data_IF_669443652704
#
_entry.id   IF_669443652704
#
_cell.length_a   1.000
_cell.length_b   1.000
_cell.length_c   1.000
_cell.angle_alpha   90.00
_cell.angle_beta   90.00
_cell.angle_gamma   90.00
#
_symmetry.space_group_name_H-M   'P 1'
#
loop_
_entity.id
_entity.type
_entity.pdbx_description
1 polymer ?
#
# COMPACT_ATOMS: atom_id res chain seq x y z
N UNK A 1 21.25 -37.86 -69.07
CA UNK A 1 19.96 -38.39 -68.13
C UNK A 1 21.07 -38.42 -66.66
N UNK A 2 21.17 -38.22 -65.87
CA UNK A 2 20.24 -36.88 -65.22
C UNK A 2 20.86 -36.80 -63.88
N UNK A 3 21.21 -35.35 -63.79
CA UNK A 3 20.68 -34.32 -62.92
C UNK A 3 20.36 -34.99 -61.24
N UNK A 4 21.26 -34.24 -60.76
CA UNK A 4 20.40 -33.25 -59.07
C UNK A 4 20.04 -34.34 -58.15
N UNK A 5 20.68 -34.62 -57.14
CA UNK A 5 20.00 -34.83 -55.69
C UNK A 5 20.89 -33.81 -54.65
N UNK A 6 20.29 -32.37 -54.80
CA UNK A 6 21.16 -31.52 -53.37
C UNK A 6 19.96 -31.75 -52.04
N UNK A 7 19.83 -31.28 -51.11
CA UNK A 7 19.16 -30.73 -50.07
C UNK A 7 18.18 -31.14 -48.93
N UNK A 8 18.80 -30.64 -47.86
CA UNK A 8 17.62 -30.63 -46.48
C UNK A 8 17.17 -31.62 -45.73
N UNK A 9 18.73 -31.74 -44.82
CA UNK A 9 17.58 -32.15 -43.51
C UNK A 9 17.86 -30.84 -42.71
N UNK A 10 16.63 -29.93 -42.81
CA UNK A 10 16.79 -28.53 -41.73
C UNK A 10 15.66 -29.61 -40.72
N UNK A 11 16.48 -30.20 -39.47
CA UNK A 11 15.52 -30.08 -38.45
C UNK A 11 14.97 -28.59 -37.45
N UNK A 12 13.90 -28.10 -37.75
CA UNK A 12 13.37 -26.89 -37.47
C UNK A 12 12.58 -27.51 -36.32
N UNK A 13 13.42 -26.90 -35.20
CA UNK A 13 13.33 -27.11 -33.80
C UNK A 13 12.92 -25.86 -33.76
N UNK A 14 11.21 -25.29 -33.72
CA UNK A 14 10.49 -24.11 -33.29
C UNK A 14 10.60 -25.01 -31.92
N UNK A 15 11.43 -24.66 -31.04
CA UNK A 15 10.61 -24.46 -29.22
C UNK A 15 10.25 -23.59 -29.12
N UNK A 16 8.66 -23.76 -29.00
CA UNK A 16 7.95 -22.32 -28.08
C UNK A 16 8.69 -22.00 -26.90
N UNK A 17 9.43 -21.27 -27.24
CA UNK A 17 9.85 -20.46 -25.55
C UNK A 17 8.47 -19.80 -25.35
N UNK A 18 8.13 -20.35 -24.63
CA UNK A 18 7.09 -19.52 -24.05
C UNK A 18 7.88 -18.97 -23.14
N UNK A 19 8.29 -17.56 -22.84
CA UNK A 19 8.57 -16.88 -21.88
C UNK A 19 7.58 -16.89 -20.44
N UNK A 20 6.88 -17.60 -19.83
CA UNK A 20 6.55 -17.86 -18.87
C UNK A 20 7.58 -17.06 -17.40
N UNK A 21 7.99 -15.22 -18.23
CA UNK A 21 8.10 -14.68 -16.85
C UNK A 21 6.91 -14.53 -16.73
N UNK A 22 6.94 -15.04 -14.87
CA UNK A 22 5.64 -14.92 -14.00
C UNK A 22 5.30 -13.68 -13.69
N UNK A 23 4.74 -12.96 -14.31
CA UNK A 23 4.49 -11.36 -13.66
C UNK A 23 4.40 -11.93 -12.30
N UNK A 24 4.61 -10.31 -11.49
CA UNK A 24 3.76 -10.59 -10.14
C UNK A 24 2.08 -10.41 -10.24
N UNK A 25 2.14 -11.40 -9.49
CA UNK A 25 0.80 -11.59 -9.42
C UNK A 25 -0.35 -10.61 -8.88
N UNK A 26 0.19 -10.30 -7.61
CA UNK A 26 -0.29 -9.37 -6.51
C UNK A 26 -1.23 -8.54 -6.64
N UNK A 27 -1.30 -7.97 -7.81
CA UNK A 27 -2.53 -6.91 -8.69
C UNK A 27 -3.28 -7.61 -9.80
N UNK A 28 -3.13 -8.84 -10.09
CA UNK A 28 -3.76 -9.69 -10.94
C UNK A 28 -4.93 -10.40 -10.50
N UNK A 29 -5.47 -11.73 -11.10
CA UNK A 29 -7.04 -12.36 -10.96
C UNK A 29 -6.42 -13.53 -9.49
N UNK A 30 -4.95 -13.63 -8.90
CA UNK A 30 -4.50 -14.77 -7.81
C UNK A 30 -3.95 -13.60 -6.86
N UNK A 31 -4.22 -12.26 -6.72
CA UNK A 31 -4.65 -10.75 -5.90
C UNK A 31 -5.55 -9.94 -6.02
N UNK A 32 -5.61 -8.82 -6.18
CA UNK A 32 -7.13 -8.31 -6.11
C UNK A 32 -7.60 -7.34 -7.22
N UNK A 33 -7.27 -8.21 -8.57
CA UNK A 33 -7.60 -8.03 -9.57
C UNK A 33 -7.62 -6.70 -10.06
N UNK A 34 -6.72 -5.89 -9.49
CA UNK A 34 -6.44 -4.57 -10.48
C UNK A 34 -6.27 -3.94 -11.73
N UNK A 35 -6.04 -5.66 -12.19
CA UNK A 35 -5.76 -5.38 -13.72
C UNK A 35 -6.89 -5.45 -14.78
N UNK A 36 -7.95 -6.24 -13.68
CA UNK A 36 -9.49 -6.03 -14.98
C UNK A 36 -9.61 -5.21 -14.76
N UNK A 37 -9.69 -3.95 -13.66
CA UNK A 37 -9.97 -2.54 -13.79
C UNK A 37 -9.59 -1.58 -14.55
N UNK A 38 -7.85 -2.54 -15.10
CA UNK A 38 -7.33 -0.97 -15.45
C UNK A 38 -7.38 -0.99 -17.10
N UNK A 39 -8.13 -2.22 -17.27
CA UNK A 39 -8.60 -3.16 -18.90
C UNK A 39 -9.70 -2.53 -19.37
N UNK A 40 -9.80 -2.36 -20.53
CA UNK A 40 -11.11 -2.17 -21.15
C UNK A 40 -12.26 -2.82 -20.77
N UNK A 41 -13.31 -2.22 -20.37
CA UNK A 41 -14.20 -0.75 -20.52
C UNK A 41 -13.90 0.00 -19.77
N UNK A 42 -13.23 -0.28 -18.46
CA UNK A 42 -13.38 0.31 -17.29
C UNK A 42 -11.95 1.44 -17.03
N UNK A 43 -11.17 0.83 -17.63
CA UNK A 43 -9.76 1.80 -17.71
C UNK A 43 -9.52 2.99 -16.62
N UNK A 44 -9.89 1.89 -15.50
CA UNK A 44 -9.86 2.86 -14.15
C UNK A 44 -7.82 2.48 -13.07
N UNK A 45 -7.52 3.60 -14.49
CA UNK A 45 -5.87 3.67 -13.82
C UNK A 45 -5.64 4.43 -12.65
N UNK A 46 -6.28 5.61 -11.82
CA UNK A 46 -6.00 6.76 -11.26
C UNK A 46 -6.01 7.69 -11.71
N UNK A 47 -5.99 7.76 -13.26
CA UNK A 47 -5.99 9.25 -13.98
C UNK A 47 -7.00 10.66 -12.99
N UNK A 48 -6.20 11.39 -13.16
CA UNK A 48 -6.76 12.67 -12.41
C UNK A 48 -7.05 12.75 -11.57
N UNK A 49 -7.18 11.45 -10.57
CA UNK A 49 -6.80 11.12 -8.77
C UNK A 49 -5.67 11.71 -8.07
N UNK A 50 -5.61 12.31 -7.58
CA UNK A 50 -4.52 12.51 -6.75
C UNK A 50 -4.48 12.18 -5.26
N UNK A 51 -3.63 11.46 -4.83
CA UNK A 51 -3.50 10.32 -3.72
C UNK A 51 -2.29 10.57 -2.71
N UNK A 52 -2.29 10.16 -1.72
CA UNK A 52 -0.92 10.38 -0.97
C UNK A 52 -0.02 9.56 -0.20
N UNK A 53 1.11 9.32 0.22
CA UNK A 53 2.03 8.36 0.92
C UNK A 53 2.72 9.08 1.93
N UNK A 54 2.27 8.60 3.79
CA UNK A 54 3.41 8.94 4.41
C UNK A 54 3.84 8.22 5.28
N UNK A 55 5.07 8.17 5.46
CA UNK A 55 6.08 7.39 5.06
C UNK A 55 7.23 7.78 6.50
N UNK A 56 8.11 6.88 7.09
CA UNK A 56 9.30 7.45 8.02
C UNK A 56 10.40 8.06 6.44
N UNK A 57 10.59 7.88 6.01
CA UNK A 57 11.11 8.38 4.76
C UNK A 57 10.06 8.73 3.47
N UNK A 58 11.17 9.18 2.19
CA UNK A 58 10.14 9.19 1.04
C UNK A 58 10.83 8.82 -0.16
N UNK A 59 10.11 8.55 -1.02
CA UNK A 59 10.83 7.71 -1.98
C UNK A 59 11.63 8.46 -3.05
N UNK A 60 12.27 7.96 -3.30
CA UNK A 60 13.31 8.20 -4.61
C UNK A 60 12.63 9.29 -5.57
N UNK A 61 13.46 9.84 -6.13
CA UNK A 61 13.19 11.18 -7.28
C UNK A 61 14.29 10.80 -8.20
N UNK A 62 13.93 10.30 -9.47
CA UNK A 62 14.99 10.64 -10.63
C UNK A 62 15.19 11.88 -11.21
N UNK A 63 16.57 12.47 -11.20
CA UNK A 63 16.83 13.63 -11.67
C UNK A 63 16.72 14.78 -10.76
N UNK A 64 16.50 14.91 -9.63
CA UNK A 64 16.16 15.29 -8.31
C UNK A 64 17.05 14.87 -6.89
N UNK A 65 17.29 13.14 -6.57
CA UNK A 65 18.11 13.15 -6.58
C UNK A 65 19.36 12.54 -7.31
N UNK A 66 20.72 12.56 -6.36
CA UNK A 66 21.82 12.45 -7.26
C UNK A 66 22.06 11.01 -6.72
N UNK A 67 22.03 10.32 -5.66
CA UNK A 67 21.89 8.71 -5.33
C UNK A 67 21.29 8.02 -6.62
N UNK A 68 20.25 8.43 -7.41
CA UNK A 68 19.33 7.25 -8.06
C UNK A 68 20.07 7.32 -9.36
N UNK A 69 20.89 6.16 -9.27
CA UNK A 69 21.62 5.49 -10.22
C UNK A 69 20.46 4.91 -11.66
N UNK A 70 19.23 4.79 -11.10
CA UNK A 70 18.44 3.91 -11.81
C UNK A 70 17.03 5.18 -11.67
N UNK A 71 16.39 5.13 -12.53
CA UNK A 71 15.08 5.83 -13.32
C UNK A 71 14.05 5.05 -12.42
N UNK A 72 13.16 4.76 -11.43
CA UNK A 72 11.82 4.27 -11.00
C UNK A 72 10.95 4.38 -12.32
N UNK A 73 10.36 3.44 -12.53
CA UNK A 73 8.72 3.17 -12.90
C UNK A 73 7.48 3.89 -12.54
N UNK A 74 8.11 4.92 -11.98
CA UNK A 74 6.97 5.90 -11.50
C UNK A 74 6.98 6.87 -11.38
N UNK A 75 6.12 8.37 -11.54
CA UNK A 75 6.95 9.91 -11.35
C UNK A 75 5.90 9.85 -9.68
N UNK A 76 6.35 10.86 -9.44
CA UNK A 76 5.85 12.00 -8.06
C UNK A 76 5.15 12.99 -8.62
N UNK A 77 4.16 13.81 -7.94
CA UNK A 77 3.62 14.91 -8.08
C UNK A 77 3.97 15.77 -7.18
N UNK A 78 4.76 15.46 -5.93
CA UNK A 78 5.09 16.20 -4.86
C UNK A 78 5.55 15.08 -4.17
N UNK A 79 6.62 16.00 -3.39
CA UNK A 79 8.27 15.26 -2.43
C UNK A 79 8.43 16.47 -0.86
N UNK A 80 7.82 15.77 0.12
CA UNK A 80 7.63 16.67 1.48
C UNK A 80 8.88 15.92 2.10
N UNK A 81 9.21 16.91 3.27
CA UNK A 81 9.44 16.51 4.61
C UNK A 81 8.79 17.72 5.48
N UNK A 82 8.03 16.32 6.01
CA UNK A 82 6.63 17.30 7.00
C UNK A 82 5.76 17.65 6.52
N UNK A 83 5.70 19.03 6.59
CA UNK A 83 4.94 20.45 6.03
C UNK A 83 6.20 21.27 5.18
N UNK A 84 7.15 20.50 4.55
CA UNK A 84 7.95 21.43 3.42
C UNK A 84 8.45 20.57 2.59
N UNK A 85 8.56 21.29 1.68
CA UNK A 85 9.33 20.41 0.25
C UNK A 85 10.42 20.17 0.61
N UNK A 86 10.52 18.89 0.18
CA UNK A 86 11.90 17.80 0.29
C UNK A 86 13.22 17.93 0.10
N UNK A 87 14.13 18.35 0.85
CA UNK A 87 15.62 18.43 0.22
C UNK A 87 16.01 17.73 -0.87
N UNK A 88 16.48 17.67 -1.37
CA UNK A 88 17.82 16.71 -2.85
C UNK A 88 18.60 15.58 -1.42
N UNK A 89 18.15 14.43 -1.94
CA UNK A 89 19.12 13.47 -1.38
C UNK A 89 18.82 13.18 0.28
N UNK A 90 17.78 13.98 0.98
CA UNK A 90 17.45 13.78 2.42
C UNK A 90 16.71 12.49 2.51
N UNK A 91 16.37 12.11 3.73
CA UNK A 91 15.81 11.33 3.93
C UNK A 91 14.76 10.38 3.48
N UNK A 92 15.72 9.81 2.00
CA UNK A 92 15.67 9.02 0.91
C UNK A 92 15.30 7.53 1.58
N UNK A 93 14.19 6.58 1.39
CA UNK A 93 13.81 5.35 2.24
C UNK A 93 13.54 4.14 1.11
N UNK A 94 14.31 3.20 1.05
CA UNK A 94 13.65 1.60 0.12
C UNK A 94 12.52 1.64 0.40
N UNK A 95 12.06 1.46 2.04
CA UNK A 95 10.70 1.28 1.75
C UNK A 95 9.25 2.08 1.24
N UNK A 96 9.28 3.57 1.22
CA UNK A 96 8.64 4.38 0.72
C UNK A 96 8.94 4.13 -0.71
N UNK A 97 10.11 4.19 -1.24
CA UNK A 97 10.42 3.79 -2.47
C UNK A 97 9.29 2.52 -3.05
N UNK A 98 9.62 1.25 -2.70
CA UNK A 98 8.59 -0.06 -2.67
C UNK A 98 7.11 0.15 -2.47
N UNK A 99 6.65 1.29 -1.65
CA UNK A 99 5.30 1.82 -2.00
C UNK A 99 4.93 2.35 -2.88
N UNK A 100 5.65 3.39 -2.65
CA UNK A 100 5.02 4.25 -4.03
C UNK A 100 5.56 2.97 -5.16
N UNK A 101 6.47 2.69 -5.55
CA UNK A 101 6.21 0.97 -6.50
C UNK A 101 4.96 0.82 -6.61
N UNK A 102 4.56 0.37 -5.75
CA UNK A 102 2.75 -0.88 -5.83
C UNK A 102 2.00 -0.02 -6.19
N UNK A 103 2.13 1.50 -6.02
CA UNK A 103 0.81 2.67 -5.87
C UNK A 103 1.32 2.59 -7.97
N UNK A 104 1.86 3.10 -7.99
CA UNK A 104 1.98 4.12 -9.43
C UNK A 104 3.40 3.69 -10.67
N UNK A 105 3.43 2.22 -10.13
CA UNK A 105 4.67 1.80 -11.37
C UNK A 105 3.85 1.49 -12.83
N UNK A 106 4.46 1.89 -14.05
CA UNK A 106 3.76 1.39 -15.22
C UNK A 106 4.74 0.56 -15.82
N UNK A 107 5.96 -0.03 -14.82
CA UNK A 107 6.34 -1.33 -15.40
C UNK A 107 5.56 -2.45 -15.86
N UNK A 108 5.39 -2.85 -16.91
CA UNK A 108 4.44 -4.33 -17.52
C UNK A 108 4.50 -5.26 -16.55
N UNK A 109 5.87 -5.46 -16.30
CA UNK A 109 6.44 -6.90 -15.40
C UNK A 109 5.98 -6.85 -13.70
N UNK A 110 5.64 -5.19 -13.05
CA UNK A 110 5.51 -4.85 -11.65
C UNK A 110 4.44 -3.95 -12.16
N UNK A 111 2.96 -3.96 -12.29
CA UNK A 111 2.36 -2.84 -12.39
C UNK A 111 1.74 -2.62 -11.68
N UNK A 112 1.50 -0.90 -10.93
CA UNK A 112 1.00 -0.27 -9.81
C UNK A 112 -0.61 -0.64 -10.13
N UNK A 113 -1.28 -0.34 -8.86
CA UNK A 113 -2.45 -0.30 -8.40
C UNK A 113 -3.37 0.74 -9.44
N UNK A 114 -2.34 1.86 -9.03
CA UNK A 114 -3.10 3.55 -9.55
C UNK A 114 -1.86 4.21 -10.80
N UNK A 115 -1.82 3.60 -11.55
CA UNK A 115 -0.09 3.90 -12.43
C UNK A 115 -0.73 5.50 -13.01
N UNK A 116 -1.42 6.00 -13.36
CA UNK A 116 -1.88 7.20 -13.57
C UNK A 116 -2.46 8.43 -12.63
N UNK A 117 -1.77 7.71 -11.52
CA UNK A 117 -2.42 8.54 -10.49
C UNK A 117 -1.56 9.63 -10.10
N UNK A 118 -1.76 11.02 -9.57
CA UNK A 118 -0.75 11.64 -8.50
C UNK A 118 -0.13 11.58 -7.40
N UNK A 119 0.62 11.17 -7.15
CA UNK A 119 1.39 10.94 -6.07
C UNK A 119 1.88 12.02 -4.95
N UNK A 120 1.28 12.25 -4.11
CA UNK A 120 2.21 13.48 -3.00
C UNK A 120 2.74 12.46 -2.10
N UNK A 121 3.93 12.64 -1.58
CA UNK A 121 4.66 11.68 -0.44
C UNK A 121 5.32 12.43 0.34
N UNK A 122 5.21 12.15 1.55
CA UNK A 122 5.55 12.90 2.77
C UNK A 122 6.31 12.19 3.96
N UNK A 123 7.89 12.26 4.24
CA UNK A 123 8.66 12.19 4.94
C UNK A 123 8.43 12.35 6.41
N UNK A 124 8.13 11.49 7.52
CA UNK A 124 7.67 12.03 8.38
C UNK A 124 9.36 12.58 9.33
N UNK A 125 9.96 11.88 9.17
CA UNK A 125 11.34 11.68 9.83
C UNK A 125 12.12 10.95 10.43
N UNK A 126 13.07 10.73 11.40
CA UNK A 126 13.67 9.53 12.30
C UNK A 126 12.44 9.40 13.56
N UNK A 127 12.07 7.88 14.04
CA UNK A 127 11.22 7.81 14.76
C UNK A 127 12.03 8.04 16.30
N UNK A 128 12.95 7.90 15.92
CA UNK A 128 13.60 8.64 17.63
C UNK A 128 13.71 9.82 18.05
N UNK A 129 13.18 10.63 17.10
CA UNK A 129 13.28 12.14 17.31
C UNK A 129 12.25 12.88 16.74
N UNK A 130 10.99 12.51 16.20
CA UNK A 130 9.72 12.43 16.27
C UNK A 130 8.78 11.52 16.27
N UNK A 131 7.45 11.87 16.61
CA UNK A 131 6.22 10.74 17.03
C UNK A 131 5.03 11.25 16.25
N UNK A 132 3.50 11.08 16.85
CA UNK A 132 2.59 11.47 16.59
C UNK A 132 2.65 12.84 16.17
N UNK A 133 3.10 13.49 16.77
CA UNK A 133 2.84 15.28 16.16
C UNK A 133 3.60 15.45 14.60
N UNK A 134 4.52 14.90 14.59
CA UNK A 134 5.56 14.89 12.77
C UNK A 134 4.50 14.10 12.11
N UNK A 135 3.84 13.19 12.77
CA UNK A 135 3.26 12.13 11.98
C UNK A 135 1.68 12.84 11.59
N UNK A 136 1.35 13.36 12.55
CA UNK A 136 0.48 14.21 12.16
C UNK A 136 0.41 15.21 11.24
N UNK A 137 1.11 16.23 11.42
CA UNK A 137 1.58 17.83 10.44
C UNK A 137 1.58 16.96 9.31
N UNK A 138 2.64 15.78 8.83
CA UNK A 138 2.79 15.74 7.64
C UNK A 138 1.89 15.04 6.92
N UNK A 139 0.82 14.31 7.81
CA UNK A 139 -0.14 14.16 7.10
C UNK A 139 -1.26 15.09 6.38
N UNK A 140 -2.06 15.56 7.23
CA UNK A 140 -2.39 16.92 7.07
C UNK A 140 -2.02 17.65 6.05
N UNK A 141 -0.31 17.76 6.58
CA UNK A 141 -0.08 18.34 4.72
C UNK A 141 -0.27 17.51 3.35
N UNK A 142 0.12 16.38 3.62
CA UNK A 142 -0.33 15.73 2.14
C UNK A 142 -1.55 15.57 2.16
N UNK A 143 -2.81 15.65 2.71
CA UNK A 143 -4.09 15.66 2.53
C UNK A 143 -4.20 16.94 2.28
N UNK A 144 -3.94 18.25 2.07
CA UNK A 144 -3.77 19.65 1.68
C UNK A 144 -3.05 19.68 0.47
N UNK A 145 -2.35 18.71 -0.34
CA UNK A 145 -1.95 18.79 -1.49
C UNK A 145 -2.65 18.81 -2.55
N UNK A 146 -2.35 18.86 -4.08
CA UNK A 146 -3.50 18.88 -4.87
C UNK A 146 -4.44 20.16 -4.67
N UNK A 147 -4.49 21.25 -3.92
CA UNK A 147 -5.66 21.86 -3.53
C UNK A 147 -6.20 21.29 -2.89
N UNK A 148 -6.11 20.48 -1.81
CA UNK A 148 -7.05 19.90 -0.87
C UNK A 148 -8.02 18.89 -1.52
N UNK A 149 -7.18 18.25 -2.76
CA UNK A 149 -7.87 17.08 -3.24
C UNK A 149 -7.76 15.43 -3.43
N UNK A 150 -6.40 15.58 -2.28
CA UNK A 150 -5.76 14.18 -2.08
C UNK A 150 -6.96 13.16 -1.27
N UNK A 151 -7.31 12.10 -2.48
CA UNK A 151 -8.85 11.04 -2.33
C UNK A 151 -8.30 9.85 -0.82
N UNK A 152 -6.84 9.60 -1.36
CA UNK A 152 -6.41 8.73 -0.36
C UNK A 152 -5.40 8.66 0.29
N UNK A 153 -4.60 8.82 1.23
CA UNK A 153 -3.35 8.46 1.52
C UNK A 153 -3.59 7.10 2.36
N UNK A 154 -2.08 6.50 1.51
CA UNK A 154 -1.53 5.33 2.36
C UNK A 154 -0.44 5.32 3.78
N UNK A 155 -0.79 5.11 4.48
CA UNK A 155 0.31 4.82 6.14
C UNK A 155 0.63 3.39 6.07
N UNK A 156 1.82 3.14 5.46
CA UNK A 156 2.38 1.95 5.63
C UNK A 156 3.87 1.61 6.93
N UNK A 157 3.80 2.59 8.03
CA UNK A 157 4.39 2.17 9.26
C UNK A 157 3.17 3.06 10.58
N UNK A 158 3.45 2.66 11.78
CA UNK A 158 2.73 3.07 12.53
C UNK A 158 4.02 3.52 13.93
N UNK A 159 3.47 3.67 15.18
CA UNK A 159 4.23 3.88 16.22
C UNK A 159 3.62 3.13 17.40
N UNK A 160 4.38 3.01 18.19
CA UNK A 160 5.08 1.83 19.62
C UNK A 160 3.40 2.49 20.16
N UNK A 161 3.01 1.64 21.04
CA UNK A 161 1.80 1.91 21.88
C UNK A 161 3.13 2.70 23.49
N UNK A 162 4.38 1.87 23.53
CA UNK A 162 5.23 2.31 24.65
C UNK A 162 5.66 4.23 24.84
N UNK A 163 5.70 4.50 23.13
CA UNK A 163 6.03 5.60 23.01
C UNK A 163 5.12 6.73 23.09
N UNK A 164 3.63 6.09 23.18
CA UNK A 164 2.50 7.17 23.24
C UNK A 164 2.72 7.76 24.76
N UNK A 165 2.85 9.20 25.26
CA UNK A 165 2.97 9.87 26.36
C UNK A 165 1.85 9.87 27.37
N UNK A 166 0.88 8.73 26.69
CA UNK A 166 -0.04 8.82 28.11
C UNK A 166 -0.02 7.68 28.99
N UNK A 167 0.07 8.38 29.96
CA UNK A 167 0.55 7.04 31.59
C UNK A 167 -0.22 5.66 31.49
N UNK A 168 -1.33 5.55 30.64
CA UNK A 168 -1.57 4.41 30.99
C UNK A 168 -2.35 4.12 29.19
N UNK A 169 -1.40 4.18 28.37
CA UNK A 169 -1.73 4.25 26.58
C UNK A 169 -2.37 2.99 26.51
N UNK A 170 -3.18 3.04 25.69
CA UNK A 170 -4.24 1.75 25.12
C UNK A 170 -4.30 2.31 23.89
N UNK A 171 -4.47 1.28 23.08
CA UNK A 171 -5.20 1.83 21.83
C UNK A 171 -6.99 1.68 21.97
N UNK A 172 -7.39 2.82 22.24
CA UNK A 172 -8.56 3.59 22.76
C UNK A 172 -8.91 4.20 22.11
N UNK A 173 -8.58 4.54 20.43
CA UNK A 173 -8.59 5.97 19.69
C UNK A 173 -8.25 7.14 20.46
N UNK A 174 -7.33 7.18 21.44
CA UNK A 174 -7.30 8.82 22.14
C UNK A 174 -5.91 8.72 22.00
N UNK A 175 -4.51 7.98 21.04
CA UNK A 175 -3.24 8.51 20.65
C UNK A 175 -3.62 9.76 19.83
N UNK A 176 -2.92 10.77 19.69
CA UNK A 176 -2.80 12.00 19.02
C UNK A 176 -2.78 11.84 17.55
N UNK A 177 -2.05 10.55 16.93
CA UNK A 177 -1.58 9.84 15.46
C UNK A 177 -3.46 9.50 15.38
N UNK A 178 -3.97 8.61 16.12
CA UNK A 178 -5.02 8.11 15.78
C UNK A 178 -6.76 9.38 15.88
N UNK A 179 -6.91 10.03 16.76
CA UNK A 179 -7.48 11.88 16.54
C UNK A 179 -6.92 12.29 15.30
N UNK A 180 -5.73 12.57 15.00
CA UNK A 180 -5.30 13.18 14.02
C UNK A 180 -5.73 12.65 12.24
N UNK A 181 -5.78 11.37 12.39
CA UNK A 181 -6.53 10.64 11.69
C UNK A 181 -7.92 10.58 11.23
N UNK A 182 -7.95 10.86 12.93
CA UNK A 182 -9.87 10.40 12.33
C UNK A 182 -10.31 11.85 12.13
N UNK A 183 -10.10 12.95 12.63
CA UNK A 183 -10.36 14.34 12.33
C UNK A 183 -9.99 14.66 10.83
N UNK A 184 -9.03 14.17 10.50
CA UNK A 184 -8.59 14.67 9.38
C UNK A 184 -9.12 13.81 8.20
N UNK A 185 -9.63 12.93 8.32
CA UNK A 185 -10.61 12.17 7.25
C UNK A 185 -11.75 12.80 6.76
N UNK A 186 -12.55 13.47 8.10
CA UNK A 186 -13.56 13.93 8.36
C UNK A 186 -13.43 15.74 7.46
N UNK A 187 -12.16 16.22 8.02
CA UNK A 187 -12.17 17.50 7.88
C UNK A 187 -11.43 17.79 6.32
N UNK A 188 -10.65 17.03 5.69
CA UNK A 188 -10.07 17.11 4.23
C UNK A 188 -10.67 16.18 3.57
N UNK A 189 -11.41 15.03 3.56
CA UNK A 189 -12.10 14.19 3.12
C UNK A 189 -11.57 13.05 2.04
N UNK A 190 -10.54 12.96 2.98
CA UNK A 190 -9.40 11.68 2.57
C UNK A 190 -9.75 10.42 3.13
N UNK A 191 -9.42 9.35 2.72
CA UNK A 191 -9.11 7.74 3.04
C UNK A 191 -8.20 7.65 3.58
N UNK A 192 -7.92 7.22 5.16
CA UNK A 192 -6.34 6.92 5.24
C UNK A 192 -6.49 5.54 5.57
N UNK A 193 -5.54 4.61 4.61
CA UNK A 193 -5.26 3.16 4.64
C UNK A 193 -4.41 3.08 5.28
N UNK A 194 -4.40 2.28 6.70
CA UNK A 194 -3.33 2.05 7.64
C UNK A 194 -2.81 0.72 7.50
N UNK A 195 -1.38 0.24 7.37
CA UNK A 195 -0.98 -1.20 7.48
C UNK A 195 -1.05 -1.48 8.97
N UNK A 196 -1.58 -2.88 9.05
CA UNK A 196 -1.73 -3.35 10.70
C UNK A 196 -0.89 -3.59 11.04
N UNK A 197 -0.63 -4.27 12.05
CA UNK A 197 0.46 -4.74 12.84
C UNK A 197 1.05 -5.62 12.44
N UNK A 198 2.43 -5.64 12.55
CA UNK A 198 3.28 -6.56 11.68
C UNK A 198 4.17 -7.62 12.55
N UNK A 199 4.57 -8.86 12.00
CA UNK A 199 5.12 -9.63 12.48
C UNK A 199 5.00 -10.02 14.29
N UNK A 200 6.01 -9.33 14.99
CA UNK A 200 5.53 -10.05 16.62
C UNK A 200 4.78 -8.39 17.36
N UNK A 201 4.09 -7.68 16.99
CA UNK A 201 4.11 -6.48 16.99
C UNK A 201 4.80 -5.66 16.74
N UNK A 202 4.68 -4.28 17.30
CA UNK A 202 4.93 -3.13 18.07
C UNK A 202 4.37 -1.47 17.52
N UNK A 203 4.30 -1.67 16.85
CA UNK A 203 3.89 -0.17 16.04
C UNK A 203 2.30 -0.10 15.82
N UNK A 204 1.35 -0.39 17.16
CA UNK A 204 0.10 -0.19 16.72
C UNK A 204 -0.55 0.69 16.65
N UNK A 205 -0.28 1.61 16.52
CA UNK A 205 -0.65 3.49 16.65
C UNK A 205 -0.60 3.83 15.05
N UNK A 206 -1.97 4.06 14.37
CA UNK A 206 -2.78 4.62 14.54
C UNK A 206 -4.34 3.28 14.23
N UNK A 207 -3.74 2.11 14.30
CA UNK A 207 -4.84 0.88 13.83
C UNK A 207 -6.51 1.19 14.46
N UNK A 208 -6.19 1.81 15.72
CA UNK A 208 -7.41 1.90 16.57
C UNK A 208 -8.06 3.43 15.82
N UNK A 209 -7.81 3.84 15.05
CA UNK A 209 -8.91 4.71 13.89
C UNK A 209 -10.04 3.90 13.73
N UNK A 210 -11.56 5.34 13.90
CA UNK A 210 -12.62 4.80 13.20
C UNK A 210 -12.85 5.28 12.15
N UNK A 211 -12.08 6.71 11.08
CA UNK A 211 -12.39 6.72 10.37
C UNK A 211 -11.61 6.41 8.65
N UNK A 212 -10.47 5.40 9.01
CA UNK A 212 -9.78 5.01 7.90
C UNK A 212 -9.56 3.50 7.60
N UNK A 213 -9.13 2.89 6.96
CA UNK A 213 -9.33 1.63 6.50
C UNK A 213 -7.67 0.37 7.19
N UNK A 214 -7.71 -0.39 8.15
CA UNK A 214 -6.50 -1.48 8.75
C UNK A 214 -6.21 -2.27 7.53
N UNK A 215 -5.46 -2.49 7.02
CA UNK A 215 -4.87 -3.48 5.84
C UNK A 215 -4.19 -4.28 6.16
N UNK A 216 -4.61 -5.90 6.79
CA UNK A 216 -3.54 -6.82 6.46
C UNK A 216 -3.24 -7.53 4.90
N UNK A 217 -2.08 -8.29 5.33
CA UNK A 217 -1.80 -9.03 4.31
C UNK A 217 -2.16 -10.77 4.13
N UNK A 218 -2.21 -10.64 3.07
CA UNK A 218 -2.30 -12.31 2.54
C UNK A 218 -0.93 -12.86 1.92
N UNK A 219 -0.99 -14.11 1.95
CA UNK A 219 -0.23 -15.12 1.58
C UNK A 219 -0.47 -15.76 0.08
N UNK A 220 0.33 -16.62 -0.45
CA UNK A 220 -0.24 -17.13 -1.99
C UNK A 220 -0.75 -18.58 -1.12
N UNK A 221 -1.36 -19.08 -1.32
CA UNK A 221 -1.61 -20.53 -0.62
C UNK A 221 -2.37 -20.84 -2.60
N UNK A 222 -1.43 -22.49 -2.96
CA UNK A 222 -1.87 -22.56 -4.93
C UNK A 222 -1.93 -22.01 -5.26
N UNK A 223 -0.74 -21.16 -5.67
CA UNK A 223 -0.71 -19.61 -6.51
C UNK A 223 -1.54 -18.40 -6.06
N UNK A 224 -2.33 -18.90 -5.31
CA UNK A 224 -3.30 -17.12 -5.16
C UNK A 224 -3.08 -16.76 -3.59
N UNK A 225 -3.63 -15.50 -3.24
CA UNK A 225 -3.59 -14.40 -2.33
C UNK A 225 -4.46 -14.75 -1.60
N UNK A 226 -5.22 -15.90 -0.25
CA UNK A 226 -6.05 -16.35 -0.10
C UNK A 226 -6.04 -16.41 1.12
N UNK A 227 -4.31 -16.63 2.07
CA UNK A 227 -4.39 -16.60 3.29
C UNK A 227 -4.08 -15.79 3.82
N UNK A 228 -4.95 -15.64 5.36
CA UNK A 228 -4.09 -14.16 5.68
C UNK A 228 -2.67 -14.55 6.59
N UNK A 229 -1.82 -13.87 6.39
CA UNK A 229 -0.24 -14.09 6.60
C UNK A 229 -0.47 -14.15 9.00
N UNK A 230 0.42 -14.93 8.43
CA UNK A 230 0.38 -15.37 10.27
C UNK A 230 0.86 -13.97 11.14
N UNK A 231 1.36 -13.22 10.51
CA UNK A 231 1.96 -11.62 11.12
C UNK A 231 1.10 -10.89 11.37
N UNK A 232 -0.30 -10.79 11.04
CA UNK A 232 -1.07 -10.36 11.42
C UNK A 232 -2.02 -10.22 12.28
N UNK A 233 -1.36 -11.24 13.45
CA UNK A 233 -2.09 -11.57 14.79
C UNK A 233 -2.53 -10.30 15.46
N UNK A 234 -3.83 -9.91 15.65
CA UNK A 234 -4.32 -8.84 16.50
C UNK A 234 -5.46 -9.15 17.25
N UNK A 235 -6.08 -10.63 17.59
CA UNK A 235 -7.13 -10.81 18.25
C UNK A 235 -6.60 -12.31 19.49
N UNK A 236 -6.03 -13.19 19.29
CA UNK A 236 -5.77 -14.23 20.06
C UNK A 236 -4.28 -14.68 20.22
N UNK A 237 -3.41 -13.84 20.72
CA UNK A 237 -1.86 -13.96 21.39
C UNK A 237 -1.52 -15.43 21.56
N UNK A 238 -1.16 -16.40 21.71
CA UNK A 238 -1.13 -17.84 22.33
C UNK A 238 0.86 -18.07 21.89
N UNK A 239 1.34 -18.47 22.99
CA UNK A 239 2.60 -17.90 23.25
C UNK A 239 3.57 -16.72 23.83
N UNK A 240 4.78 -16.66 23.52
CA UNK A 240 5.80 -16.42 24.30
C UNK A 240 6.11 -14.93 24.51
N UNK A 241 5.15 -14.33 23.57
CA UNK A 241 4.57 -12.96 22.95
C UNK A 241 3.63 -12.37 23.23
N UNK A 242 2.50 -13.55 24.77
CA UNK A 242 1.11 -13.05 24.51
C UNK A 242 0.79 -11.69 25.42
N UNK A 243 2.03 -11.11 26.49
CA UNK A 243 1.47 -9.83 27.32
C UNK A 243 1.50 -8.65 25.77
N UNK A 244 3.07 -8.54 25.18
CA UNK A 244 2.87 -7.78 24.03
C UNK A 244 1.42 -7.21 23.13
N UNK A 245 1.69 -8.25 22.66
CA UNK A 245 0.33 -9.13 21.51
C UNK A 245 -1.27 -8.18 22.29
N UNK A 246 -1.25 -8.89 23.68
CA UNK A 246 -2.37 -8.11 24.40
C UNK A 246 -2.78 -6.59 24.51
N UNK A 247 -1.72 -5.94 24.57
CA UNK A 247 -1.31 -4.56 24.72
C UNK A 247 -1.73 -3.80 23.27
N UNK A 248 -1.20 -4.84 22.32
CA UNK A 248 -1.64 -3.98 20.81
C UNK A 248 -2.88 -4.37 20.39
N UNK A 249 -4.22 -5.06 21.21
CA UNK A 249 -5.26 -5.50 20.65
C UNK A 249 -6.39 -3.72 20.79
N UNK A 250 -7.21 -3.36 19.78
CA UNK A 250 -7.94 -2.49 19.93
C UNK A 250 -9.30 -2.77 21.13
N UNK A 251 -9.44 -1.50 22.08
CA UNK A 251 -10.44 -1.42 22.82
C UNK A 251 -11.59 -1.42 22.44
N UNK A 252 -12.69 -2.06 23.25
CA UNK A 252 -14.22 -1.72 22.60
C UNK A 252 -14.35 -2.82 21.46
N UNK A 253 -15.63 -2.52 20.67
CA UNK A 253 -15.68 -2.73 19.37
C UNK A 253 -15.15 -2.80 18.07
N UNK A 254 -14.12 -1.71 18.43
CA UNK A 254 -13.04 -1.33 17.28
C UNK A 254 -12.53 -2.63 16.45
N UNK A 255 -12.49 -2.99 15.18
CA UNK A 255 -12.14 -3.42 14.68
C UNK A 255 -10.30 -3.35 14.30
N UNK A 256 -9.98 -4.80 14.38
CA UNK A 256 -8.40 -4.40 14.51
C UNK A 256 -8.08 -4.51 12.77
N UNK A 257 -8.92 -4.91 11.78
CA UNK A 257 -8.41 -5.42 10.85
C UNK A 257 -10.02 -5.05 9.84
N UNK A 258 -9.80 -3.88 9.05
CA UNK A 258 -10.63 -3.38 8.08
C UNK A 258 -11.14 -4.57 6.37
N UNK A 259 -9.71 -4.81 6.08
CA UNK A 259 -9.58 -5.64 5.23
C UNK A 259 -7.96 -6.13 4.83
N UNK A 260 -7.94 -7.54 3.79
CA UNK A 260 -6.84 -7.90 3.71
C UNK A 260 -6.02 -7.56 2.09
N UNK A 261 -5.05 -7.60 1.90
CA UNK A 261 -4.58 -7.57 0.37
C UNK A 261 -3.19 -8.35 -0.15
N UNK A 262 -3.07 -8.34 -0.71
CA UNK A 262 -1.48 -9.54 -0.59
C UNK A 262 -0.05 -8.40 -0.37
N UNK A 263 0.30 -9.61 0.38
CA UNK A 263 1.81 -8.43 1.17
C UNK A 263 2.81 -9.95 1.57
N UNK A 264 2.83 -11.16 1.09
CA UNK A 264 3.52 -11.79 1.48
C UNK A 264 4.38 -12.41 -0.12
N UNK A 265 5.66 -12.32 -0.20
CA UNK A 265 6.93 -12.60 -0.72
C UNK A 265 6.17 -11.89 -2.41
N UNK A 266 6.28 -10.57 -2.09
CA UNK A 266 6.09 -9.74 -3.45
C UNK A 266 7.00 -9.01 -3.81
N UNK A 267 7.34 -9.28 -5.09
CA UNK A 267 8.79 -8.56 -6.04
C UNK A 267 8.39 -7.10 -6.37
N UNK A 268 9.37 -6.68 -5.66
CA UNK A 268 9.54 -5.47 -6.12
C UNK A 268 10.94 -4.75 -6.38
N UNK A 269 10.83 -2.97 -7.12
CA UNK A 269 12.04 -2.74 -7.07
C UNK A 269 12.74 -2.17 -6.09
N UNK A 270 13.67 -2.61 -5.79
CA UNK A 270 14.14 -1.66 -4.43
C UNK A 270 14.82 -0.19 -5.24
N UNK A 271 15.45 0.63 -4.51
CA UNK A 271 15.66 1.62 -4.96
C UNK A 271 17.03 1.41 -5.97
N UNK A 272 17.71 1.05 -6.06
CA UNK A 272 18.88 0.62 -7.00
C UNK A 272 18.44 -0.32 -8.27
N UNK A 273 17.39 -0.51 -8.25
CA UNK A 273 16.36 -0.87 -9.27
C UNK A 273 16.57 -2.66 -9.51
N UNK A 274 17.20 -3.56 -8.13
CA UNK A 274 16.91 -4.45 -8.09
C UNK A 274 15.47 -5.20 -7.64
N UNK A 275 15.41 -6.47 -8.55
CA UNK A 275 14.24 -7.24 -7.72
C UNK A 275 14.40 -7.70 -6.49
N UNK A 276 13.79 -7.43 -5.99
CA UNK A 276 13.54 -8.05 -4.64
C UNK A 276 12.40 -8.80 -3.83
N UNK A 277 12.11 -9.64 -2.98
CA UNK A 277 11.05 -10.17 -2.60
C UNK A 277 10.79 -9.44 -0.93
N UNK A 278 9.93 -8.96 -0.97
CA UNK A 278 9.33 -8.33 0.65
C UNK A 278 7.97 -9.13 1.11
N UNK A 279 8.38 -8.97 1.99
CA UNK A 279 6.91 -9.28 2.97
C UNK A 279 6.70 -8.54 4.18
N UNK A 280 5.16 -7.48 4.36
CA UNK A 280 4.49 -7.06 4.93
C UNK A 280 3.42 -6.60 4.40
N UNK A 281 2.49 -5.77 6.00
CA UNK A 281 0.93 -5.53 5.33
C UNK A 281 1.53 -4.11 4.48
N UNK A 282 -0.20 -4.77 3.49
CA UNK A 282 0.14 -3.31 2.51
C UNK A 282 -1.25 -3.07 2.12
N UNK A 283 -1.11 -1.86 2.91
CA UNK A 283 -1.81 -0.70 2.23
C UNK A 283 -1.87 -0.06 1.33
N UNK A 284 -0.94 -0.42 0.49
CA UNK A 284 -0.41 0.01 -0.83
C UNK A 284 -1.00 -0.58 -1.76
N UNK A 285 -1.92 -1.45 -1.70
CA UNK A 285 -3.28 -1.91 -2.71
C UNK A 285 -4.47 -1.84 -2.38
N UNK A 286 -4.47 -0.72 -2.12
CA UNK A 286 -6.02 -0.11 -1.83
C UNK A 286 -6.42 1.27 -1.75
N UNK A 287 -6.41 1.74 -3.30
CA UNK A 287 -6.60 3.29 -3.19
C UNK A 287 -7.42 3.28 -4.42
N UNK A 288 -8.48 3.39 -4.14
CA UNK A 288 -10.14 4.22 -4.96
C UNK A 288 -11.10 4.84 -4.59
N UNK A 289 -11.22 6.09 -4.63
CA UNK A 289 -12.56 7.03 -4.78
C UNK A 289 -12.64 8.08 -5.29
N UNK A 290 -13.52 7.22 -6.20
CA UNK A 290 -14.02 8.29 -7.33
C UNK A 290 -15.43 9.22 -6.52
N UNK A 291 -15.86 9.98 -7.29
CA UNK A 291 -16.45 10.89 -6.68
C UNK A 291 -17.82 11.04 -6.86
N UNK A 292 -18.98 10.10 -6.06
CA UNK A 292 -20.29 9.92 -5.96
C UNK A 292 -20.51 11.25 -5.29
N UNK A 293 -21.52 12.03 -5.73
CA UNK A 293 -21.87 13.01 -5.27
C UNK A 293 -22.94 13.54 -4.10
N UNK A 294 -22.98 12.55 -3.31
CA UNK A 294 -24.21 11.96 -2.48
C UNK A 294 -23.64 11.31 -1.36
N UNK A 295 -22.82 11.11 -0.96
CA UNK A 295 -22.50 9.98 0.52
C UNK A 295 -20.99 10.97 1.13
N UNK A 296 -21.34 11.33 2.21
CA UNK A 296 -20.02 11.35 2.89
C UNK A 296 -19.64 10.64 3.73
N UNK A 297 -18.47 10.12 4.26
CA UNK A 297 -17.91 8.79 4.65
C UNK A 297 -18.81 7.51 4.96
N UNK A 298 -19.75 7.60 5.17
CA UNK A 298 -20.82 6.34 6.22
C UNK A 298 -21.25 5.10 5.02
N UNK A 299 -21.10 5.64 3.76
CA UNK A 299 -21.60 4.50 2.77
C UNK A 299 -20.33 3.21 2.03
N UNK A 300 -19.19 3.56 2.45
CA UNK A 300 -18.22 2.74 1.72
C UNK A 300 -18.29 1.76 2.03
N UNK A 301 -18.64 0.97 2.95
CA UNK A 301 -18.58 0.03 4.40
C UNK A 301 -19.68 -1.20 3.79
N UNK A 302 -20.76 -0.49 3.08
CA UNK A 302 -22.00 -1.77 2.88
C UNK A 302 -22.09 -1.98 1.89
N UNK A 303 -21.59 -3.24 1.38
CA UNK A 303 -22.17 -4.15 0.46
C UNK A 303 -21.50 -5.20 0.89
N UNK A 304 -22.29 -6.25 1.29
CA UNK A 304 -22.18 -7.82 1.83
C UNK A 304 -23.11 -8.40 1.28
N UNK A 305 -23.14 -8.54 -0.05
CA UNK A 305 -24.17 -9.28 -0.78
C UNK A 305 -23.38 -11.23 -0.29
N UNK A 306 -24.25 -11.83 0.88
CA UNK A 306 -24.11 -13.15 1.03
C UNK A 306 -24.54 -13.99 -0.24
N UNK A 307 -23.55 -14.80 -0.09
CA UNK A 307 -23.91 -16.24 -1.50
C UNK A 307 -22.39 -16.59 -0.61
N UNK A 308 -22.85 -18.52 -0.44
CA UNK A 308 -22.03 -18.97 -0.06
C UNK A 308 -20.77 -19.44 -0.08
N UNK A 309 -19.85 -19.36 -1.13
CA UNK A 309 -18.78 -19.89 -1.68
C UNK A 309 -17.38 -18.97 -2.13
N UNK A 310 -16.63 -18.73 -1.14
CA UNK A 310 -15.22 -18.08 -0.98
C UNK A 310 -15.00 -16.64 -1.03
N UNK A 311 -14.16 -16.00 0.19
CA UNK A 311 -13.85 -14.97 0.22
C UNK A 311 -13.44 -14.40 -0.87
N UNK A 312 -13.87 -13.02 -1.80
CA UNK A 312 -13.43 -12.28 -2.38
C UNK A 312 -14.00 -10.79 -2.04
N UNK A 313 -13.36 -10.24 -1.96
CA UNK A 313 -13.76 -8.72 -1.64
C UNK A 313 -12.64 -7.26 -2.62
N UNK A 314 -13.48 -7.11 -3.91
CA UNK A 314 -13.23 -6.17 -4.23
C UNK A 314 -13.89 -4.39 -3.54
N UNK A 315 -12.86 -3.70 -3.83
CA UNK A 315 -13.10 -2.08 -3.48
C UNK A 315 -12.87 -1.19 -4.84
N UNK A 316 -14.43 -1.49 -6.03
CA UNK A 316 -14.52 -0.79 -6.91
C UNK A 316 -15.96 0.17 -6.22
N UNK A 317 -15.86 1.48 -6.48
CA UNK A 317 -16.43 2.61 -6.47
C UNK A 317 -16.97 3.17 -7.32
N UNK A 318 -17.89 2.62 -8.57
CA UNK A 318 -17.91 3.02 -9.97
C UNK A 318 -19.19 4.01 -8.98
N UNK A 319 -19.25 4.80 -10.62
CA UNK A 319 -20.24 5.72 -10.55
C UNK A 319 -21.71 5.41 -10.80
#
# INVERSE_FOLDING_TARGET
MGKLAFFVWSLTAIGIITPVLALDTSIGEEGIFAERLQDEPLNLTGRKIAIGQVEIGRPIRYGFDKVAAWKPPYTLAGLFYRDEVAKANTYIDNHASMVASVMLSQDKRFKGVAPDARLYSGAVGSLKKGGQPEECLTSQHIALQNSGDVRAINFSFGESLQRDPRENAKLDGNALLTQCIDWSSRVHDVLYVIAGNQGKGGIPIPTDHYNGITAAYTAKRQGQYKKVDFANLSSLPVGIGRSLIKKEINQGSRRAIGLVAPGNKISLYDMKGKIVEVSGPVSRHLILRERLPYYKNTAIAKSVFSHPTGLQMLVVIKS
#
